data_IF_332170748497
#
_entry.id   IF_332170748497
#
_cell.length_a   1.000
_cell.length_b   1.000
_cell.length_c   1.000
_cell.angle_alpha   90.00
_cell.angle_beta   90.00
_cell.angle_gamma   90.00
#
_symmetry.space_group_name_H-M   'P 1'
#
loop_
_entity.id
_entity.type
_entity.pdbx_description
1 polymer ?
#
# COMPACT_ATOMS: atom_id res chain seq x y z
N UNK A 1 -36.60 -11.76 39.52
CA UNK A 1 -36.00 -10.86 39.30
C UNK A 1 -35.75 -10.48 37.43
N UNK A 2 -36.37 -10.75 36.59
CA UNK A 2 -36.93 -9.44 35.68
C UNK A 2 -36.02 -9.18 34.49
N UNK A 3 -35.81 -9.90 33.78
CA UNK A 3 -35.34 -10.26 32.47
C UNK A 3 -35.67 -8.19 31.58
N UNK A 4 -34.83 -7.30 31.67
CA UNK A 4 -34.85 -6.07 31.23
C UNK A 4 -35.23 -6.07 30.25
N UNK A 5 -35.94 -6.08 28.47
CA UNK A 5 -35.69 -6.11 27.51
C UNK A 5 -35.16 -4.08 26.80
N UNK A 6 -34.30 -4.05 26.53
CA UNK A 6 -34.09 -2.61 25.68
C UNK A 6 -35.00 -2.24 24.29
N UNK A 7 -35.46 -1.64 23.85
CA UNK A 7 -36.03 -1.64 22.66
C UNK A 7 -35.69 -1.27 21.66
N UNK A 8 -35.89 -2.06 20.37
CA UNK A 8 -35.87 -0.86 19.31
C UNK A 8 -36.62 0.13 18.60
N UNK A 9 -35.91 1.42 18.85
CA UNK A 9 -35.68 2.86 17.44
C UNK A 9 -35.58 4.02 18.03
N UNK A 10 -34.08 4.06 17.63
CA UNK A 10 -33.65 5.68 17.64
C UNK A 10 -33.45 5.91 15.72
N UNK A 11 -34.20 6.18 15.03
CA UNK A 11 -34.04 6.96 14.10
C UNK A 11 -34.65 7.99 14.25
N UNK A 12 -33.94 9.60 13.51
CA UNK A 12 -34.30 10.60 13.77
C UNK A 12 -33.95 12.04 14.36
N UNK A 13 -32.88 12.00 14.74
CA UNK A 13 -32.83 13.85 14.93
C UNK A 13 -31.63 14.30 14.37
N UNK A 14 -31.47 15.46 13.57
CA UNK A 14 -30.41 16.26 13.02
C UNK A 14 -30.86 16.50 11.96
N UNK A 15 -30.77 18.28 11.92
CA UNK A 15 -31.55 19.28 10.62
C UNK A 15 -30.76 20.17 9.53
N UNK A 16 -31.00 20.01 8.84
CA UNK A 16 -31.17 20.98 7.24
C UNK A 16 -29.45 22.11 8.00
N UNK A 17 -28.78 22.03 6.92
CA UNK A 17 -27.97 23.40 6.53
C UNK A 17 -27.71 23.02 5.04
N UNK A 18 -28.46 23.82 3.74
CA UNK A 18 -28.47 24.24 2.56
C UNK A 18 -28.44 25.45 2.40
N UNK A 19 -27.73 26.06 1.23
CA UNK A 19 -27.20 27.47 0.80
C UNK A 19 -25.91 27.88 1.18
N UNK A 20 -25.52 28.81 0.36
CA UNK A 20 -25.12 29.32 -0.72
C UNK A 20 -23.96 29.85 -0.38
N UNK A 21 -23.02 29.75 -1.83
CA UNK A 21 -22.27 31.14 -2.06
C UNK A 21 -21.48 30.32 -3.23
N UNK A 22 -21.47 30.41 -4.49
CA UNK A 22 -21.38 31.12 -5.11
C UNK A 22 -20.00 32.12 -5.20
N UNK A 23 -18.88 31.78 -6.10
CA UNK A 23 -18.16 32.27 -7.44
C UNK A 23 -17.85 30.86 -8.59
N UNK A 24 -18.25 31.27 -9.53
CA UNK A 24 -18.06 32.24 -10.78
C UNK A 24 -16.57 31.52 -11.10
N UNK A 25 -16.48 30.64 -12.03
CA UNK A 25 -15.22 30.60 -13.15
C UNK A 25 -16.49 30.29 -14.31
N UNK A 26 -16.59 31.12 -15.17
CA UNK A 26 -16.49 31.09 -16.70
C UNK A 26 -15.13 30.06 -17.58
N UNK A 27 -15.53 28.89 -17.81
CA UNK A 27 -14.85 27.95 -18.67
C UNK A 27 -15.65 27.49 -19.55
N UNK A 28 -16.03 27.66 -20.93
CA UNK A 28 -17.32 27.46 -21.75
C UNK A 28 -15.90 26.21 -22.32
N UNK A 29 -15.88 25.25 -21.99
CA UNK A 29 -15.71 23.96 -22.98
C UNK A 29 -15.85 22.63 -22.37
N UNK A 30 -17.16 22.02 -22.01
CA UNK A 30 -16.79 20.60 -21.84
C UNK A 30 -18.78 20.06 -21.86
N UNK A 31 -19.19 20.24 -23.35
CA UNK A 31 -20.93 19.07 -23.28
C UNK A 31 -20.66 18.12 -23.20
N UNK A 32 -19.80 17.57 -22.46
CA UNK A 32 -19.94 16.11 -22.46
C UNK A 32 -20.60 15.43 -21.32
N UNK A 33 -22.10 14.84 -21.91
CA UNK A 33 -22.55 14.48 -20.48
C UNK A 33 -21.96 12.98 -20.44
N UNK A 34 -21.60 12.32 -19.18
CA UNK A 34 -20.94 11.08 -19.39
C UNK A 34 -22.32 10.16 -19.88
N UNK A 35 -21.59 9.40 -20.69
CA UNK A 35 -22.09 8.17 -21.50
C UNK A 35 -22.36 7.21 -20.66
N UNK A 36 -23.08 7.45 -19.57
CA UNK A 36 -23.49 6.20 -18.38
C UNK A 36 -23.63 4.84 -19.38
N UNK A 37 -23.37 3.79 -19.64
CA UNK A 37 -24.14 2.35 -20.20
C UNK A 37 -24.99 2.59 -19.64
N UNK A 38 -25.94 1.78 -21.05
CA UNK A 38 -27.48 2.08 -20.94
C UNK A 38 -27.94 1.25 -19.27
N UNK A 39 -28.79 1.60 -18.82
CA UNK A 39 -29.50 0.68 -17.56
C UNK A 39 -30.25 -0.42 -18.25
N UNK A 40 -29.36 -1.51 -17.97
CA UNK A 40 -29.70 -2.76 -18.32
C UNK A 40 -30.99 -3.01 -17.83
N UNK A 41 -32.07 -2.84 -19.05
CA UNK A 41 -33.55 -3.12 -18.94
C UNK A 41 -33.74 -4.70 -18.54
N UNK A 42 -34.09 -5.10 -17.54
CA UNK A 42 -34.17 -6.24 -17.04
C UNK A 42 -35.67 -6.52 -17.18
N UNK A 43 -36.06 -6.36 -17.84
CA UNK A 43 -37.00 -6.86 -18.68
C UNK A 43 -37.48 -8.47 -18.85
N UNK A 44 -37.93 -9.43 -18.66
CA UNK A 44 -38.55 -10.76 -18.77
C UNK A 44 -37.80 -10.72 -20.62
N UNK A 45 -38.18 -10.13 -20.77
CA UNK A 45 -38.10 -10.20 -22.91
C UNK A 45 -36.54 -9.85 -22.89
N UNK A 46 -35.95 -8.85 -22.77
CA UNK A 46 -34.66 -8.76 -22.41
C UNK A 46 -33.35 -9.96 -22.28
N UNK A 47 -34.14 -10.20 -20.76
CA UNK A 47 -33.12 -11.11 -20.03
C UNK A 47 -33.18 -12.62 -20.79
N UNK A 48 -34.31 -12.74 -21.90
CA UNK A 48 -34.31 -13.59 -22.79
C UNK A 48 -33.12 -13.71 -23.87
N UNK A 49 -33.16 -11.94 -24.62
CA UNK A 49 -32.29 -12.14 -25.65
C UNK A 49 -30.99 -12.55 -25.13
N UNK A 50 -30.07 -12.23 -23.81
CA UNK A 50 -29.12 -11.93 -23.48
C UNK A 50 -28.57 -13.30 -23.18
N UNK A 51 -30.00 -14.10 -22.60
CA UNK A 51 -29.67 -15.87 -22.58
C UNK A 51 -29.49 -16.43 -23.90
N UNK A 52 -30.51 -16.01 -24.91
CA UNK A 52 -30.30 -16.58 -25.95
C UNK A 52 -28.42 -15.76 -26.80
N UNK A 53 -28.09 -14.82 -26.52
CA UNK A 53 -27.19 -13.81 -27.06
C UNK A 53 -25.81 -15.05 -26.46
N UNK A 54 -25.90 -15.21 -25.64
CA UNK A 54 -24.87 -16.13 -24.37
C UNK A 54 -25.24 -17.57 -24.78
N UNK A 55 -26.30 -18.46 -25.52
CA UNK A 55 -26.25 -19.31 -25.76
C UNK A 55 -25.06 -19.43 -27.46
N UNK A 56 -25.47 -18.25 -27.83
CA UNK A 56 -25.07 -18.04 -29.33
C UNK A 56 -23.48 -17.80 -29.68
N UNK A 57 -22.85 -16.78 -28.24
CA UNK A 57 -21.57 -16.84 -28.20
C UNK A 57 -20.95 -18.23 -28.12
N UNK A 58 -21.30 -19.03 -27.05
CA UNK A 58 -21.06 -20.49 -26.73
C UNK A 58 -21.44 -21.51 -28.22
N UNK A 59 -22.27 -20.78 -28.60
CA UNK A 59 -22.34 -22.09 -30.07
C UNK A 59 -21.29 -21.31 -31.43
N UNK A 60 -21.36 -20.54 -31.21
CA UNK A 60 -19.81 -19.69 -32.18
C UNK A 60 -18.38 -20.22 -31.34
N UNK A 61 -18.13 -19.96 -30.45
CA UNK A 61 -17.12 -21.15 -29.54
C UNK A 61 -17.31 -22.07 -30.24
N UNK A 62 -18.24 -22.53 -29.88
CA UNK A 62 -17.88 -24.45 -30.52
C UNK A 62 -17.79 -24.54 -32.06
N UNK A 63 -18.24 -23.58 -32.98
CA UNK A 63 -17.63 -23.34 -34.45
C UNK A 63 -16.30 -23.21 -34.20
N UNK A 64 -16.12 -22.48 -33.51
CA UNK A 64 -14.76 -22.11 -33.73
C UNK A 64 -13.43 -23.25 -33.31
N UNK A 65 -13.86 -23.76 -32.82
CA UNK A 65 -13.44 -25.32 -32.17
C UNK A 65 -13.31 -26.16 -33.32
N UNK A 66 -14.21 -26.56 -34.13
CA UNK A 66 -14.62 -27.24 -34.92
C UNK A 66 -14.17 -26.79 -36.40
N UNK A 67 -14.05 -25.36 -36.19
CA UNK A 67 -12.94 -25.08 -37.49
C UNK A 67 -11.63 -25.08 -37.16
N UNK A 68 -11.22 -24.84 -36.10
CA UNK A 68 -9.60 -25.76 -35.87
C UNK A 68 -9.14 -27.03 -36.16
N UNK A 69 -10.31 -27.48 -35.26
CA UNK A 69 -10.03 -29.37 -35.90
C UNK A 69 -10.17 -29.30 -37.02
N UNK A 70 -10.87 -28.76 -37.98
CA UNK A 70 -10.86 -29.19 -39.54
C UNK A 70 -9.71 -28.43 -40.04
N UNK A 71 -8.74 -27.51 -39.70
CA UNK A 71 -7.88 -27.16 -40.39
C UNK A 71 -6.29 -27.36 -40.24
N UNK A 72 -5.84 -28.00 -38.56
CA UNK A 72 -5.17 -28.98 -38.18
C UNK A 72 -5.01 -30.27 -39.45
N UNK A 73 -4.15 -30.56 -40.12
CA UNK A 73 -3.28 -31.34 -40.87
C UNK A 73 -3.34 -32.60 -40.26
N UNK A 74 -4.01 -33.36 -40.05
CA UNK A 74 -4.41 -34.59 -38.61
C UNK A 74 -3.09 -35.95 -38.75
N UNK A 75 -2.32 -35.87 -39.90
CA UNK A 75 -0.95 -36.36 -40.01
C UNK A 75 0.33 -35.56 -40.13
N UNK A 76 0.57 -34.95 -39.39
CA UNK A 76 2.55 -34.23 -39.14
C UNK A 76 3.23 -35.74 -38.57
N UNK A 77 4.20 -35.32 -39.30
CA UNK A 77 5.47 -36.73 -39.64
C UNK A 77 5.71 -36.76 -37.65
N UNK A 78 5.77 -36.16 -36.85
CA UNK A 78 5.84 -36.50 -35.53
C UNK A 78 4.45 -36.19 -35.13
N UNK A 79 4.15 -36.89 -34.30
CA UNK A 79 2.69 -36.66 -33.43
C UNK A 79 2.83 -35.77 -32.22
N UNK A 80 2.48 -34.56 -32.25
CA UNK A 80 2.04 -33.69 -31.35
C UNK A 80 0.72 -33.83 -30.49
N UNK A 81 0.76 -34.34 -29.35
CA UNK A 81 0.00 -34.58 -28.20
C UNK A 81 -0.36 -33.37 -27.45
N UNK A 82 -1.84 -32.92 -27.19
CA UNK A 82 -2.10 -32.03 -26.13
C UNK A 82 -1.34 -32.76 -25.07
N UNK A 83 -1.35 -31.13 -23.90
CA UNK A 83 -0.54 -31.18 -22.53
C UNK A 83 -1.39 -32.13 -21.52
N UNK A 84 -0.72 -32.96 -20.99
CA UNK A 84 -1.32 -33.98 -19.92
C UNK A 84 -1.81 -33.15 -18.97
N UNK A 85 -3.19 -32.15 -18.78
CA UNK A 85 -3.66 -31.90 -17.47
C UNK A 85 -4.22 -32.57 -16.35
N UNK A 86 -4.04 -32.22 -14.95
CA UNK A 86 -4.78 -32.56 -14.22
C UNK A 86 -5.92 -32.27 -14.11
N UNK A 87 -6.93 -32.77 -14.07
CA UNK A 87 -8.56 -32.20 -13.75
C UNK A 87 -8.99 -32.27 -12.52
N UNK A 88 -8.30 -32.42 -11.36
CA UNK A 88 -8.57 -32.71 -9.60
C UNK A 88 -9.08 -31.04 -9.57
N UNK A 89 -10.34 -30.35 -8.86
CA UNK A 89 -10.68 -29.35 -8.53
C UNK A 89 -9.70 -28.16 -8.41
N UNK A 90 -8.49 -29.00 -7.82
CA UNK A 90 -7.73 -28.37 -6.95
C UNK A 90 -6.25 -27.72 -8.25
N UNK A 91 -6.38 -29.00 -9.15
CA UNK A 91 -5.25 -28.27 -9.99
C UNK A 91 -6.30 -27.32 -11.01
N UNK A 92 -7.62 -27.57 -11.36
CA UNK A 92 -7.89 -26.61 -12.52
C UNK A 92 -8.49 -25.11 -11.37
N UNK A 93 -7.99 -25.01 -10.32
CA UNK A 93 -8.48 -23.99 -9.69
C UNK A 93 -6.86 -23.09 -9.24
N UNK A 94 -5.60 -23.60 -9.85
CA UNK A 94 -4.65 -23.82 -9.08
C UNK A 94 -4.23 -23.06 -11.17
N UNK A 95 -4.71 -23.60 -11.98
CA UNK A 95 -4.36 -23.13 -13.78
C UNK A 95 -5.34 -22.13 -13.66
N UNK A 96 -6.55 -22.00 -13.12
CA UNK A 96 -7.23 -20.46 -13.58
C UNK A 96 -6.51 -19.53 -12.99
N UNK A 97 -6.06 -19.94 -11.61
CA UNK A 97 -4.78 -18.54 -10.74
C UNK A 97 -3.46 -18.55 -12.03
N UNK A 98 -3.01 -19.24 -12.35
CA UNK A 98 -1.53 -18.94 -13.09
C UNK A 98 -2.14 -18.46 -14.36
N UNK A 99 -3.13 -18.81 -15.43
CA UNK A 99 -4.08 -18.00 -16.13
C UNK A 99 -3.79 -16.38 -16.13
N UNK A 100 -4.62 -16.37 -14.76
CA UNK A 100 -5.08 -15.08 -14.31
C UNK A 100 -3.52 -14.19 -14.01
N UNK A 101 -2.36 -15.12 -13.52
CA UNK A 101 -1.05 -14.38 -13.39
C UNK A 101 -0.52 -14.44 -14.05
N UNK A 102 -0.48 -14.99 -15.54
CA UNK A 102 0.24 -14.53 -16.87
C UNK A 102 -0.37 -13.32 -17.20
N UNK A 103 -1.52 -13.12 -17.22
CA UNK A 103 -2.32 -12.69 -17.63
C UNK A 103 -2.03 -11.24 -17.24
N UNK A 104 -1.69 -10.85 -16.12
CA UNK A 104 -1.40 -9.90 -15.34
C UNK A 104 -0.09 -9.26 -15.85
N UNK A 105 0.95 -9.98 -15.61
CA UNK A 105 2.53 -10.25 -15.97
C UNK A 105 2.54 -9.71 -17.62
N UNK A 106 1.53 -9.95 -18.25
CA UNK A 106 1.79 -9.90 -20.43
C UNK A 106 1.51 -8.06 -19.75
N UNK A 107 0.81 -7.59 -19.06
CA UNK A 107 0.25 -6.56 -19.16
C UNK A 107 1.13 -5.38 -19.03
N UNK A 108 1.40 -4.25 -20.60
CA UNK A 108 2.60 -3.74 -20.30
C UNK A 108 2.62 -2.19 -19.58
N UNK A 109 1.47 -1.65 -19.18
CA UNK A 109 1.36 -0.35 -18.40
C UNK A 109 1.19 -0.26 -17.08
N UNK A 110 1.65 0.07 -16.19
CA UNK A 110 1.35 0.09 -14.56
C UNK A 110 -0.27 0.02 -14.33
N UNK A 111 -0.32 1.56 -14.95
CA UNK A 111 -1.56 1.35 -14.66
C UNK A 111 -3.20 0.71 -14.68
N UNK A 112 -2.80 0.10 -16.34
CA UNK A 112 -3.80 -1.23 -16.50
C UNK A 112 -3.48 -2.23 -15.70
N UNK A 113 -2.51 -2.58 -14.82
CA UNK A 113 -2.05 -3.55 -13.89
C UNK A 113 -2.85 -3.37 -12.91
N UNK A 114 -2.81 -2.20 -12.41
CA UNK A 114 -3.71 -1.78 -11.14
C UNK A 114 -5.22 -2.12 -11.38
N UNK A 115 -5.56 -1.58 -12.46
CA UNK A 115 -7.16 -1.60 -13.16
C UNK A 115 -7.21 -3.24 -13.05
N UNK A 116 -6.41 -4.17 -13.87
CA UNK A 116 -6.84 -5.65 -13.88
C UNK A 116 -6.75 -6.22 -12.81
N UNK A 117 -5.62 -5.72 -11.77
CA UNK A 117 -5.99 -6.61 -10.41
C UNK A 117 -7.18 -6.30 -9.62
N UNK A 118 -7.59 -4.84 -10.00
CA UNK A 118 -8.90 -4.61 -9.04
C UNK A 118 -10.33 -5.13 -9.95
N UNK A 119 -10.28 -5.13 -10.91
CA UNK A 119 -11.30 -5.53 -12.15
C UNK A 119 -12.24 -6.80 -11.29
N UNK A 120 -11.76 -7.93 -11.14
CA UNK A 120 -12.71 -9.49 -10.62
C UNK A 120 -13.46 -8.75 -8.98
N UNK A 121 -12.86 -8.04 -8.33
CA UNK A 121 -13.69 -7.77 -7.26
C UNK A 121 -14.52 -6.35 -7.55
N UNK A 122 -15.58 -6.32 -7.12
CA UNK A 122 -16.69 -5.09 -7.34
C UNK A 122 -16.23 -3.83 -6.20
N UNK A 123 -16.21 -4.78 -4.89
CA UNK A 123 -16.04 -4.12 -3.75
C UNK A 123 -14.47 -4.20 -3.37
N UNK A 124 -14.18 -4.25 -4.16
CA UNK A 124 -11.92 -4.53 -3.90
C UNK A 124 -11.99 -6.05 -2.56
N UNK A 125 -10.94 -5.78 -1.88
CA UNK A 125 -10.48 -6.78 -1.05
C UNK A 125 -10.46 -6.42 0.27
N UNK A 126 -10.97 -7.43 1.33
CA UNK A 126 -11.00 -7.50 2.73
C UNK A 126 -9.59 -7.32 2.94
N UNK A 127 -9.29 -5.64 3.30
CA UNK A 127 -7.70 -5.60 3.43
C UNK A 127 -7.60 -5.45 5.19
N UNK A 128 -6.43 -5.70 5.61
CA UNK A 128 -5.97 -5.65 7.12
C UNK A 128 -5.54 -3.69 6.96
N UNK A 129 -5.72 -3.42 7.37
CA UNK A 129 -5.28 -1.36 7.66
C UNK A 129 -4.26 -1.46 8.28
N UNK A 130 -3.31 -0.93 8.00
CA UNK A 130 -1.98 -0.47 8.73
C UNK A 130 -2.11 1.26 8.62
N UNK A 131 -2.15 1.72 9.52
CA UNK A 131 -2.36 3.62 9.73
C UNK A 131 -1.04 3.83 10.19
N UNK A 132 -0.27 4.71 9.82
CA UNK A 132 0.83 5.67 9.99
C UNK A 132 0.53 5.82 11.53
N UNK A 133 -0.19 6.55 11.98
CA UNK A 133 -0.81 7.21 13.33
C UNK A 133 -1.25 6.29 14.41
N UNK A 134 -1.68 5.06 13.78
CA UNK A 134 -2.28 3.98 14.71
C UNK A 134 -1.36 3.06 15.10
N UNK A 135 -1.16 2.85 16.33
CA UNK A 135 -0.36 1.94 16.18
C UNK A 135 -0.67 0.91 17.71
N UNK A 136 -1.09 -0.35 17.11
CA UNK A 136 -1.43 -0.84 18.41
C UNK A 136 -0.27 -1.60 19.14
N UNK A 137 -0.84 -2.41 20.34
CA UNK A 137 0.22 -2.57 21.23
C UNK A 137 0.70 -4.44 20.66
N UNK A 138 2.22 -4.17 20.62
CA UNK A 138 2.75 -5.63 20.52
C UNK A 138 2.78 -5.57 18.99
N UNK A 139 2.89 -4.88 18.06
CA UNK A 139 2.72 -5.27 16.91
C UNK A 139 3.94 -5.22 15.52
N UNK A 140 5.03 -5.11 16.33
CA UNK A 140 6.50 -5.27 16.03
C UNK A 140 6.68 -6.84 15.22
N UNK A 141 5.86 -7.91 16.12
CA UNK A 141 6.28 -9.45 15.41
C UNK A 141 5.51 -9.90 14.25
N UNK A 142 4.42 -8.89 14.29
CA UNK A 142 3.05 -9.10 12.89
C UNK A 142 3.99 -8.25 11.68
N UNK A 143 4.55 -7.04 12.44
CA UNK A 143 4.92 -6.31 10.96
C UNK A 143 6.07 -6.96 10.68
N UNK A 144 7.04 -7.73 10.72
CA UNK A 144 8.67 -8.25 10.77
C UNK A 144 7.78 -9.65 9.15
N UNK A 145 6.66 -10.57 10.32
CA UNK A 145 6.26 -11.38 9.53
C UNK A 145 5.64 -11.08 8.06
N UNK A 146 4.48 -9.90 8.19
CA UNK A 146 3.93 -9.38 6.98
C UNK A 146 4.88 -9.18 6.12
N UNK A 147 6.00 -8.41 6.22
CA UNK A 147 6.93 -7.86 4.78
C UNK A 147 7.92 -8.48 5.28
N UNK A 148 7.92 -9.59 5.80
CA UNK A 148 9.18 -10.21 5.68
C UNK A 148 10.49 -10.24 6.08
N UNK A 149 10.78 -9.26 6.75
CA UNK A 149 11.74 -7.91 7.32
C UNK A 149 12.15 -8.66 8.60
N UNK A 150 13.72 -8.85 8.28
CA UNK A 150 14.89 -8.88 9.84
C UNK A 150 14.90 -7.43 9.99
N UNK A 151 15.06 -7.37 11.60
CA UNK A 151 15.22 -6.17 12.00
C UNK A 151 16.91 -6.08 12.82
N UNK A 152 17.48 -6.03 12.07
CA UNK A 152 19.00 -5.49 12.59
C UNK A 152 19.17 -4.46 13.75
N UNK A 153 19.12 -4.41 15.08
CA UNK A 153 19.83 -3.37 16.20
C UNK A 153 20.83 -3.53 16.33
N UNK A 154 21.57 -1.99 15.76
CA UNK A 154 22.85 -1.79 16.12
C UNK A 154 22.60 -0.02 16.34
N UNK A 155 23.41 -0.30 17.32
CA UNK A 155 23.93 1.69 17.93
C UNK A 155 23.98 2.53 16.80
N UNK A 156 24.85 1.17 15.90
CA UNK A 156 25.77 2.11 15.02
C UNK A 156 24.91 2.29 13.27
N UNK A 157 25.10 3.18 12.85
CA UNK A 157 25.20 3.03 11.18
C UNK A 157 25.69 2.11 10.73
N UNK A 158 25.37 1.31 9.34
CA UNK A 158 26.49 1.20 8.11
C UNK A 158 27.47 1.20 7.79
N UNK A 159 28.42 0.39 8.02
CA UNK A 159 29.79 0.96 7.98
C UNK A 159 30.36 1.95 6.68
N UNK A 160 29.51 2.11 5.58
CA UNK A 160 29.44 3.07 4.71
C UNK A 160 29.35 4.74 5.01
N UNK A 161 28.56 4.81 6.19
CA UNK A 161 28.46 6.03 6.20
C UNK A 161 29.76 6.26 7.58
N UNK A 162 30.62 5.57 8.40
CA UNK A 162 31.48 6.11 8.84
C UNK A 162 32.72 6.68 8.00
N UNK A 163 32.58 6.24 7.05
CA UNK A 163 33.72 7.01 5.71
C UNK A 163 33.81 7.96 5.47
N UNK A 164 32.44 8.88 6.43
CA UNK A 164 31.82 10.35 5.53
C UNK A 164 32.27 11.10 6.45
N UNK A 165 33.27 12.02 6.02
CA UNK A 165 33.33 13.00 7.16
C UNK A 165 32.21 14.33 7.05
N UNK A 166 31.85 15.13 7.94
CA UNK A 166 30.58 15.65 7.81
C UNK A 166 30.79 16.68 8.74
N UNK A 167 31.67 16.70 9.39
CA UNK A 167 31.79 18.16 10.71
C UNK A 167 31.93 19.25 10.26
N UNK A 168 32.64 19.83 9.00
CA UNK A 168 32.42 20.85 8.69
C UNK A 168 31.11 21.60 8.01
N UNK A 169 30.43 20.36 7.23
CA UNK A 169 29.78 20.76 7.03
C UNK A 169 28.40 21.04 8.32
N UNK A 170 28.55 20.32 9.16
CA UNK A 170 27.83 19.85 10.40
C UNK A 170 27.66 21.89 11.16
N UNK A 171 29.52 22.39 10.97
CA UNK A 171 29.65 23.69 11.81
C UNK A 171 28.98 24.56 11.19
N UNK A 172 28.79 24.98 9.76
CA UNK A 172 28.39 25.85 9.12
C UNK A 172 26.98 25.28 9.28
N UNK A 173 26.02 24.12 9.25
CA UNK A 173 24.42 24.55 9.60
C UNK A 173 24.06 24.75 10.51
N UNK A 174 24.88 24.50 11.24
CA UNK A 174 24.69 24.29 13.15
C UNK A 174 23.82 25.54 13.70
N UNK A 175 24.58 26.70 13.22
CA UNK A 175 23.40 27.97 13.72
C UNK A 175 22.74 28.31 13.02
N UNK A 176 22.25 28.03 11.63
CA UNK A 176 20.74 28.15 11.10
C UNK A 176 19.77 26.99 11.64
N UNK A 177 20.04 26.21 12.06
CA UNK A 177 19.87 25.16 13.05
C UNK A 177 18.90 25.38 14.57
N UNK A 178 19.94 25.60 14.81
CA UNK A 178 19.19 26.36 16.44
C UNK A 178 18.25 27.68 16.41
N UNK A 179 18.58 28.51 14.93
CA UNK A 179 17.99 29.96 14.68
C UNK A 179 16.55 29.38 14.53
N UNK A 180 16.35 28.10 13.57
CA UNK A 180 15.20 27.41 12.98
C UNK A 180 14.36 27.10 14.74
N UNK A 181 14.87 26.51 15.17
CA UNK A 181 14.53 25.55 16.82
C UNK A 181 13.58 27.01 17.37
N UNK A 182 14.54 28.18 17.65
CA UNK A 182 14.41 28.90 18.54
C UNK A 182 12.76 29.84 18.15
N UNK A 183 12.79 29.74 16.24
CA UNK A 183 11.81 30.33 15.66
C UNK A 183 10.74 30.07 15.98
N UNK A 184 10.78 28.14 15.84
CA UNK A 184 9.24 27.58 15.33
C UNK A 184 8.73 27.61 17.18
N UNK A 185 9.28 27.29 18.21
CA UNK A 185 9.51 27.23 19.66
C UNK A 185 8.58 28.41 20.33
N UNK A 186 9.45 29.34 19.82
CA UNK A 186 9.35 30.35 20.88
C UNK A 186 8.95 31.69 20.83
N UNK A 187 8.91 31.94 19.43
CA UNK A 187 8.39 33.24 18.36
C UNK A 187 7.44 33.14 16.84
N UNK A 188 7.11 32.01 16.54
CA UNK A 188 6.11 31.81 15.73
C UNK A 188 4.84 31.33 16.58
N UNK A 189 3.83 32.33 16.11
CA UNK A 189 2.62 32.64 17.10
C UNK A 189 1.68 31.97 15.88
N UNK A 190 0.74 30.67 16.27
CA UNK A 190 0.40 29.96 15.13
C UNK A 190 -1.44 30.78 15.66
N UNK A 191 -2.30 30.97 14.54
CA UNK A 191 -3.56 31.19 14.10
C UNK A 191 -4.32 30.55 15.77
N UNK A 192 -4.17 29.20 16.04
CA UNK A 192 -4.98 28.77 16.88
C UNK A 192 -4.08 29.28 18.53
N UNK A 193 -2.91 29.74 18.56
CA UNK A 193 -2.51 30.49 20.03
C UNK A 193 -2.76 31.98 19.95
N UNK A 194 -3.41 32.15 18.49
CA UNK A 194 -3.93 33.98 18.62
C UNK A 194 -5.57 33.85 18.78
N UNK A 195 -6.05 33.05 18.46
CA UNK A 195 -7.74 32.64 18.33
C UNK A 195 -7.99 31.70 19.70
N UNK A 196 -7.25 31.04 20.21
CA UNK A 196 -7.34 30.44 21.57
C UNK A 196 -7.98 29.34 21.27
N UNK A 197 -8.06 28.70 20.38
CA UNK A 197 -9.02 27.50 19.80
C UNK A 197 -8.21 26.10 20.61
N UNK A 198 -9.18 25.75 21.64
CA UNK A 198 -8.77 24.40 21.94
C UNK A 198 -8.39 23.39 20.90
N UNK A 199 -6.90 23.20 20.70
CA UNK A 199 -6.78 22.14 19.58
C UNK A 199 -6.27 20.59 20.60
N UNK A 200 -6.71 19.90 19.88
CA UNK A 200 -5.45 18.25 20.42
C UNK A 200 -4.71 18.70 20.52
N UNK A 201 -3.68 17.97 21.79
CA UNK A 201 -2.08 17.95 21.73
C UNK A 201 -1.32 17.18 21.32
N UNK A 202 -1.84 16.43 20.23
CA UNK A 202 -1.54 15.56 18.96
C UNK A 202 -1.14 16.61 17.95
N UNK A 203 -2.41 16.65 17.84
CA UNK A 203 -2.49 17.60 16.38
C UNK A 203 -1.44 19.11 16.72
N UNK A 204 -1.62 19.89 17.69
CA UNK A 204 -0.39 21.05 17.75
C UNK A 204 1.00 20.30 17.84
N UNK A 205 1.14 19.30 18.61
CA UNK A 205 3.00 18.97 18.34
C UNK A 205 2.85 18.24 16.44
N UNK A 206 2.53 17.52 16.05
CA UNK A 206 2.04 17.06 14.50
C UNK A 206 2.74 18.81 13.88
N UNK A 207 1.91 19.88 13.98
CA UNK A 207 1.70 20.93 13.48
C UNK A 207 3.42 21.87 13.58
N UNK A 208 3.93 21.53 15.34
CA UNK A 208 4.90 22.20 15.46
C UNK A 208 5.91 21.35 14.50
N UNK A 209 5.90 19.98 15.06
CA UNK A 209 7.30 19.14 14.47
C UNK A 209 6.90 19.22 12.50
N UNK A 210 5.71 19.37 11.90
CA UNK A 210 6.10 19.52 10.53
C UNK A 210 6.46 20.81 10.17
N UNK A 211 6.46 22.28 10.76
CA UNK A 211 7.14 22.89 10.61
C UNK A 211 9.01 23.15 10.86
N UNK A 212 9.15 22.31 12.08
CA UNK A 212 10.42 22.14 12.51
C UNK A 212 10.99 21.50 11.43
N UNK A 213 10.40 20.01 10.89
CA UNK A 213 11.16 19.44 9.58
C UNK A 213 11.26 19.92 8.20
N UNK A 214 10.07 20.87 7.96
CA UNK A 214 9.98 21.45 7.00
C UNK A 214 11.34 22.71 6.92
N UNK A 215 11.60 23.16 8.35
CA UNK A 215 12.75 24.40 8.04
C UNK A 215 14.09 23.65 8.27
N UNK A 216 13.93 22.94 8.89
CA UNK A 216 15.67 21.53 9.06
C UNK A 216 15.90 21.43 7.77
N UNK A 217 14.57 20.73 6.21
CA UNK A 217 15.42 20.30 5.28
C UNK A 217 15.50 21.67 4.28
N UNK A 218 14.79 22.43 4.63
CA UNK A 218 15.00 23.82 3.62
C UNK A 218 16.37 24.21 4.01
N UNK A 219 16.83 24.28 5.30
CA UNK A 219 17.98 25.18 5.87
C UNK A 219 19.19 23.69 5.36
N UNK A 220 19.56 22.65 5.74
CA UNK A 220 19.99 21.46 5.21
C UNK A 220 20.20 21.94 3.72
N UNK A 221 19.13 21.82 3.14
CA UNK A 221 19.37 21.82 1.25
C UNK A 221 19.85 22.87 0.52
N UNK A 222 19.67 24.50 1.27
CA UNK A 222 20.24 24.94 0.84
C UNK A 222 21.54 25.13 0.66
N UNK A 223 22.24 24.60 1.94
CA UNK A 223 23.69 24.42 2.68
C UNK A 223 24.13 23.51 2.23
N UNK A 224 23.84 22.43 1.62
CA UNK A 224 24.12 21.18 0.95
C UNK A 224 24.29 21.73 -0.77
N UNK A 225 23.27 21.78 -1.25
CA UNK A 225 23.02 22.06 -2.58
C UNK A 225 23.94 22.37 -3.15
N UNK A 226 24.84 23.42 -2.21
CA UNK A 226 26.09 24.14 -2.95
C UNK A 226 27.55 23.46 -3.05
N UNK A 227 27.56 22.56 -2.23
CA UNK A 227 28.72 21.47 -2.18
C UNK A 227 28.27 20.51 -3.20
N UNK A 228 26.71 19.86 -3.08
CA UNK A 228 26.62 18.79 -3.33
C UNK A 228 25.61 18.85 -4.54
N UNK A 229 26.11 18.43 -5.93
CA UNK A 229 25.26 18.88 -7.18
C UNK A 229 24.13 17.70 -7.53
N UNK A 230 24.38 16.50 -6.95
CA UNK A 230 23.31 15.74 -6.98
C UNK A 230 21.54 15.90 -5.67
N UNK A 231 21.88 17.04 -5.01
CA UNK A 231 20.94 17.36 -4.48
C UNK A 231 20.35 18.71 -4.79
N UNK A 232 20.76 19.12 -6.17
CA UNK A 232 19.87 20.22 -6.83
C UNK A 232 19.14 19.43 -8.12
N UNK A 233 18.75 18.40 -8.01
CA UNK A 233 18.57 17.30 -8.89
C UNK A 233 17.30 16.82 -7.84
N UNK A 234 17.17 16.88 -6.64
CA UNK A 234 16.61 16.22 -5.61
C UNK A 234 15.12 16.78 -5.90
N UNK A 235 14.20 16.33 -5.76
CA UNK A 235 12.71 16.83 -5.49
C UNK A 235 12.24 16.39 -3.65
N UNK A 236 11.46 17.67 -3.28
CA UNK A 236 11.09 17.42 -2.20
C UNK A 236 9.52 17.59 -2.10
N UNK A 237 8.87 16.72 -1.65
CA UNK A 237 7.66 16.57 -1.39
C UNK A 237 7.19 17.05 -0.11
N UNK A 238 6.03 17.33 0.58
CA UNK A 238 5.35 18.02 1.48
C UNK A 238 3.90 16.86 1.52
N UNK A 239 4.10 16.25 3.15
CA UNK A 239 2.76 15.88 3.42
C UNK A 239 2.35 14.95 2.25
N UNK A 240 3.13 13.77 1.21
CA UNK A 240 2.70 13.33 0.31
C UNK A 240 2.11 12.30 0.65
N UNK A 241 1.00 11.61 0.03
CA UNK A 241 0.22 10.32 0.17
C UNK A 241 0.85 8.70 -0.03
N UNK A 242 1.55 8.18 0.64
CA UNK A 242 1.31 7.18 0.63
C UNK A 242 0.32 5.51 0.56
N UNK A 243 0.23 5.26 -0.25
CA UNK A 243 -0.42 3.46 -0.25
C UNK A 243 0.28 2.37 -0.61
N UNK A 244 0.09 1.37 -0.24
CA UNK A 244 1.34 0.20 -0.06
C UNK A 244 -0.12 -1.05 0.01
N UNK A 245 -0.21 -1.81 -1.25
CA UNK A 245 -0.85 -3.10 -0.92
C UNK A 245 0.02 -3.95 -0.95
N UNK A 246 -0.40 -5.59 -0.83
CA UNK A 246 0.28 -6.75 -0.67
C UNK A 246 0.05 -7.69 -0.20
N UNK A 247 0.01 -8.99 -0.59
CA UNK A 247 -0.52 -10.56 0.07
C UNK A 247 0.96 -10.44 1.20
N UNK A 248 -0.14 -11.34 2.26
CA UNK A 248 0.87 -11.99 3.47
C UNK A 248 0.46 -13.35 3.54
N UNK A 249 1.22 -13.97 3.25
CA UNK A 249 1.27 -15.32 3.37
C UNK A 249 1.37 -16.10 4.95
N UNK A 250 1.20 -17.42 5.07
CA UNK A 250 1.35 -18.03 6.39
C UNK A 250 0.49 -17.92 7.88
N UNK A 251 -0.35 -17.32 7.71
CA UNK A 251 -1.31 -17.01 8.76
C UNK A 251 -2.37 -18.07 8.71
N UNK A 252 -3.12 -18.40 10.08
CA UNK A 252 -3.93 -19.42 10.70
C UNK A 252 -5.47 -18.74 9.80
N UNK A 253 -5.82 -19.71 9.38
CA UNK A 253 -7.10 -19.01 8.67
C UNK A 253 -8.49 -18.33 9.90
N UNK A 254 -9.28 -17.60 9.63
CA UNK A 254 -10.12 -16.80 10.57
C UNK A 254 -11.00 -18.11 10.13
N UNK A 255 -12.04 -18.04 11.50
CA UNK A 255 -13.36 -19.11 11.38
C UNK A 255 -14.10 -19.25 10.30
N UNK A 256 -14.36 -17.54 9.79
CA UNK A 256 -15.06 -17.47 9.13
C UNK A 256 -14.68 -18.46 7.42
N UNK A 257 -13.15 -18.72 6.97
CA UNK A 257 -13.09 -19.41 6.14
C UNK A 257 -12.69 -21.13 6.72
N UNK A 258 -12.37 -21.34 8.05
CA UNK A 258 -12.53 -22.45 8.28
C UNK A 258 -14.14 -23.39 8.27
N UNK A 259 -15.32 -22.51 8.58
CA UNK A 259 -16.63 -22.65 7.99
C UNK A 259 -16.54 -23.12 7.02
N UNK A 260 -16.22 -21.75 5.63
CA UNK A 260 -16.79 -22.46 4.77
C UNK A 260 -15.68 -23.97 3.89
N UNK A 261 -14.94 -23.89 4.26
CA UNK A 261 -13.88 -25.26 3.94
C UNK A 261 -14.38 -26.07 4.24
N UNK A 262 -15.40 -26.38 5.46
CA UNK A 262 -16.05 -27.33 6.01
C UNK A 262 -16.89 -27.85 5.70
N UNK A 263 -17.54 -26.76 4.77
CA UNK A 263 -19.01 -26.74 4.61
C UNK A 263 -18.68 -27.46 2.93
N UNK A 264 -17.32 -27.55 2.47
CA UNK A 264 -17.23 -28.28 1.19
C UNK A 264 -16.71 -29.36 1.21
N UNK A 265 -16.92 -30.90 0.26
CA UNK A 265 -16.39 -32.25 0.97
C UNK A 265 -14.63 -31.98 0.64
N UNK A 266 -14.45 -31.37 -0.51
CA UNK A 266 -13.37 -31.48 -1.26
C UNK A 266 -12.36 -30.45 -0.65
N UNK A 267 -12.60 -29.52 0.15
CA UNK A 267 -11.93 -28.77 1.01
C UNK A 267 -11.72 -29.23 2.46
N UNK A 268 -12.51 -30.17 3.03
CA UNK A 268 -12.48 -30.37 4.76
C UNK A 268 -10.80 -30.40 5.19
N UNK A 269 -9.88 -31.25 4.26
CA UNK A 269 -8.56 -32.08 4.64
C UNK A 269 -7.87 -30.44 4.69
N UNK A 270 -8.13 -29.16 3.62
CA UNK A 270 -7.30 -27.95 4.10
C UNK A 270 -8.04 -27.28 5.17
N UNK A 271 -8.80 -27.60 6.28
CA UNK A 271 -9.58 -26.71 6.86
C UNK A 271 -8.54 -26.03 7.19
N UNK A 272 -7.66 -26.37 8.09
CA UNK A 272 -6.36 -25.72 8.58
C UNK A 272 -5.01 -25.27 7.95
N UNK A 273 -5.20 -25.75 6.54
CA UNK A 273 -4.47 -24.60 5.66
C UNK A 273 -4.16 -23.07 6.01
N UNK A 274 -2.73 -22.34 6.33
CA UNK A 274 -3.16 -21.23 6.23
C UNK A 274 -3.26 -20.66 5.09
N UNK A 275 -3.65 -19.57 4.95
CA UNK A 275 -4.33 -18.03 4.17
C UNK A 275 -3.29 -17.26 3.91
N UNK A 276 -3.71 -16.67 2.71
CA UNK A 276 -2.82 -14.89 2.17
C UNK A 276 -3.85 -13.93 2.68
N UNK A 277 -3.40 -12.72 3.54
CA UNK A 277 -3.79 -11.78 3.80
C UNK A 277 -3.78 -10.64 3.36
N UNK A 278 -4.93 -9.76 2.76
CA UNK A 278 -4.43 -8.67 1.82
C UNK A 278 -4.50 -7.47 3.16
N UNK A 279 -3.15 -6.83 2.53
CA UNK A 279 -2.58 -6.12 3.81
C UNK A 279 -2.69 -4.45 3.12
N UNK A 280 -3.08 -3.74 3.56
CA UNK A 280 -3.01 -2.07 3.10
C UNK A 280 -2.32 -1.22 3.99
N UNK A 281 -1.53 -0.73 3.90
CA UNK A 281 -0.53 0.49 4.46
C UNK A 281 -1.08 1.90 4.06
N UNK A 282 -1.16 2.79 4.97
CA UNK A 282 -1.80 4.07 4.55
C UNK A 282 -1.00 5.02 5.26
N UNK A 283 0.15 5.79 4.56
CA UNK A 283 1.07 6.35 5.15
C UNK A 283 0.73 7.78 4.92
N UNK A 284 1.27 8.91 5.63
CA UNK A 284 1.18 10.42 6.12
C UNK A 284 2.59 10.80 6.39
N UNK A 285 3.56 10.64 5.30
CA UNK A 285 5.05 11.42 5.85
C UNK A 285 4.86 12.80 6.12
N UNK A 286 5.74 13.58 6.84
CA UNK A 286 5.87 15.06 7.05
C UNK A 286 6.58 15.58 5.69
N UNK A 287 7.25 14.81 5.17
CA UNK A 287 8.20 15.01 3.72
C UNK A 287 9.10 13.85 3.50
N UNK A 288 8.83 14.05 1.92
CA UNK A 288 9.66 12.67 0.72
C UNK A 288 10.99 13.58 0.40
N UNK A 289 12.22 13.39 0.61
CA UNK A 289 13.20 13.30 -0.41
C UNK A 289 13.17 12.12 -1.28
N UNK A 290 12.94 12.79 -2.79
CA UNK A 290 13.42 12.26 -3.80
C UNK A 290 14.32 12.13 -5.12
N UNK A 291 14.78 11.71 -5.27
CA UNK A 291 15.80 11.55 -6.67
C UNK A 291 15.10 10.61 -8.01
N UNK A 292 16.46 10.39 -8.96
CA UNK A 292 16.24 10.30 -10.12
C UNK A 292 16.97 8.91 -10.19
N UNK A 293 17.86 8.72 -9.50
CA UNK A 293 18.91 7.77 -8.97
C UNK A 293 18.47 7.24 -8.14
N UNK A 294 18.59 5.59 -7.74
CA UNK A 294 18.62 5.50 -6.62
C UNK A 294 19.65 5.22 -5.81
N UNK A 295 19.62 5.03 -4.30
CA UNK A 295 20.21 4.56 -3.76
C UNK A 295 21.00 3.63 -3.73
N UNK A 296 22.27 3.83 -3.39
CA UNK A 296 23.20 2.28 -3.37
C UNK A 296 22.38 1.02 -2.42
N UNK A 297 23.01 -0.34 -2.77
CA UNK A 297 22.47 -0.98 -1.79
C UNK A 297 23.56 -1.13 -0.72
N UNK A 298 23.22 -1.04 0.80
CA UNK A 298 23.48 -1.91 2.01
C UNK A 298 24.56 -2.64 2.04
N UNK A 299 23.89 -3.45 1.80
CA UNK A 299 24.18 -5.23 1.31
C UNK A 299 23.69 -5.66 0.32
N UNK A 300 24.75 -6.11 -0.10
CA UNK A 300 24.46 -7.37 -1.69
C UNK A 300 23.70 -8.36 -1.66
N UNK A 301 22.89 -7.74 -3.07
CA UNK A 301 22.12 -8.84 -3.05
C UNK A 301 21.86 -10.27 -2.94
N UNK A 302 23.18 -11.24 -2.74
CA UNK A 302 23.45 -12.69 -2.32
C UNK A 302 23.65 -12.52 -1.31
N UNK A 303 23.81 -11.80 -0.09
CA UNK A 303 23.93 -11.75 1.27
C UNK A 303 22.51 -11.50 1.54
N UNK A 304 21.77 -10.68 0.96
CA UNK A 304 20.49 -10.39 2.01
C UNK A 304 19.60 -11.96 1.94
N UNK A 305 19.96 -12.90 1.05
CA UNK A 305 19.33 -14.13 1.29
C UNK A 305 19.91 -15.40 2.40
N UNK A 306 20.40 -14.50 2.91
CA UNK A 306 21.57 -15.66 4.25
C UNK A 306 19.97 -16.14 5.13
N UNK A 307 20.52 -17.35 5.28
CA UNK A 307 19.90 -17.88 6.62
C UNK A 307 19.88 -17.41 8.11
N UNK A 308 20.72 -16.73 8.40
CA UNK A 308 20.92 -16.05 9.44
C UNK A 308 20.39 -15.28 9.73
N UNK A 309 19.20 -14.14 8.71
CA UNK A 309 18.79 -13.50 9.40
C UNK A 309 17.26 -14.31 9.23
N UNK A 310 16.74 -14.52 10.98
CA UNK A 310 15.91 -14.54 11.03
C UNK A 310 14.17 -14.14 11.37
N UNK A 311 13.49 -14.10 10.78
CA UNK A 311 12.61 -13.47 10.62
C UNK A 311 10.93 -13.72 11.64
N UNK A 312 10.64 -12.85 12.45
CA UNK A 312 9.75 -13.88 13.21
C UNK A 312 8.64 -14.46 12.61
N UNK A 313 8.09 -15.61 13.08
CA UNK A 313 6.86 -15.86 12.25
C UNK A 313 5.42 -15.87 13.60
N UNK A 314 4.81 -14.86 12.55
CA UNK A 314 2.99 -14.47 13.11
C UNK A 314 2.09 -15.77 12.69
N UNK A 315 1.99 -16.42 14.44
CA UNK A 315 0.86 -17.42 13.29
C UNK A 315 -0.71 -16.99 13.00
N UNK A 316 -0.96 -16.01 13.94
CA UNK A 316 -2.55 -14.93 14.95
C UNK A 316 -3.04 -14.94 13.29
N UNK A 317 -4.32 -14.40 13.63
CA UNK A 317 -4.91 -13.39 12.58
C UNK A 317 -4.52 -11.82 13.21
N UNK A 318 -4.38 -10.99 12.97
CA UNK A 318 -3.65 -9.67 12.85
C UNK A 318 -4.92 -8.76 13.30
N UNK A 319 -6.02 -8.83 13.78
CA UNK A 319 -7.12 -8.66 14.67
C UNK A 319 -6.87 -8.47 15.94
N UNK A 320 -6.08 -9.82 16.20
CA UNK A 320 -5.86 -10.72 17.76
C UNK A 320 -4.51 -9.24 18.53
N UNK A 321 -3.88 -8.29 16.90
CA UNK A 321 -3.31 -7.21 18.15
C UNK A 321 -4.20 -6.18 17.55
N UNK A 322 -5.25 -5.64 17.10
CA UNK A 322 -6.03 -4.63 17.32
C UNK A 322 -5.95 -4.18 15.71
N UNK A 323 -5.49 -4.94 14.98
CA UNK A 323 -5.54 -4.46 13.48
C UNK A 323 -7.05 -4.48 12.71
N UNK A 324 -7.42 -3.48 12.69
CA UNK A 324 -8.69 -3.32 11.53
C UNK A 324 -9.18 -4.04 10.07
N UNK A 325 -10.20 -4.20 9.76
CA UNK A 325 -9.96 -4.64 8.45
C UNK A 325 -11.32 -3.73 7.44
N UNK A 326 -11.07 -3.46 6.28
CA UNK A 326 -12.00 -2.88 5.65
C UNK A 326 -11.97 -3.37 4.52
N UNK A 327 -12.89 -2.87 3.20
CA UNK A 327 -13.23 -3.62 2.23
C UNK A 327 -12.11 -2.19 0.84
N UNK A 328 -11.17 -2.09 0.87
CA UNK A 328 -10.80 -1.15 -0.50
C UNK A 328 -10.65 -1.50 -1.65
N UNK A 329 -10.08 -1.07 -2.91
CA UNK A 329 -9.68 -1.86 -3.71
C UNK A 329 -7.85 -1.36 -3.81
N UNK A 330 -7.21 -1.99 -4.60
CA UNK A 330 -5.51 -2.41 -4.44
C UNK A 330 -5.03 -0.85 -4.76
N UNK A 331 -4.25 -0.68 -4.13
CA UNK A 331 -3.83 0.75 -4.53
C UNK A 331 -2.23 0.55 -3.85
N UNK A 332 -1.70 1.25 -5.49
CA UNK A 332 -0.10 1.34 -4.85
C UNK A 332 0.05 3.10 -5.13
N UNK A 333 0.65 3.62 -4.13
CA UNK A 333 0.89 5.22 -4.33
C UNK A 333 2.20 5.61 -3.68
N UNK A 334 2.63 6.11 -4.63
CA UNK A 334 4.20 5.93 -3.89
C UNK A 334 4.77 7.66 -3.81
N UNK A 335 3.35 8.63 -3.47
CA UNK A 335 3.33 9.74 -3.38
C UNK A 335 3.52 10.92 -4.66
N UNK A 336 3.97 10.34 -5.90
CA UNK A 336 4.03 10.85 -7.30
C UNK A 336 3.03 10.10 -8.16
N UNK A 337 2.62 11.17 -9.26
CA UNK A 337 2.07 10.09 -10.34
C UNK A 337 2.98 9.23 -10.93
N UNK A 338 2.28 8.10 -11.89
CA UNK A 338 3.46 7.40 -13.01
C UNK A 338 3.82 8.84 -14.02
N UNK A 339 5.18 8.04 -14.52
CA UNK A 339 6.19 9.28 -15.73
C UNK A 339 6.59 10.32 -14.54
N UNK A 340 6.68 10.28 -13.96
CA UNK A 340 7.34 11.15 -12.67
C UNK A 340 9.30 11.17 -13.03
N UNK A 341 9.99 12.08 -13.36
CA UNK A 341 11.59 11.43 -13.59
C UNK A 341 12.21 11.59 -12.13
N UNK A 342 11.40 11.60 -11.43
CA UNK A 342 12.58 11.21 -10.06
C UNK A 342 11.45 10.39 -8.94
N UNK A 343 12.08 9.30 -9.53
CA UNK A 343 11.07 8.00 -9.36
C UNK A 343 11.16 7.21 -7.83
N UNK A 344 12.82 7.96 -7.28
CA UNK A 344 13.66 6.65 -6.44
C UNK A 344 13.81 7.89 -5.57
N UNK A 345 12.85 7.03 -4.28
CA UNK A 345 12.71 7.48 -2.66
C UNK A 345 14.22 7.67 -1.90
N UNK A 346 14.82 8.79 -1.58
CA UNK A 346 15.99 9.02 -0.66
C UNK A 346 15.51 8.86 0.80
N UNK A 347 15.12 9.95 1.26
CA UNK A 347 14.31 10.09 2.68
C UNK A 347 13.28 10.24 3.03
N UNK A 348 12.67 9.79 4.04
CA UNK A 348 11.27 10.06 4.32
C UNK A 348 11.31 10.76 6.01
N UNK A 349 10.77 11.39 6.15
CA UNK A 349 10.38 12.33 7.42
C UNK A 349 9.14 11.96 8.31
N UNK A 350 9.16 11.79 9.55
CA UNK A 350 8.08 10.76 9.93
C UNK A 350 7.46 11.23 11.33
N UNK A 351 6.28 11.74 11.62
CA UNK A 351 6.21 11.51 13.12
C UNK A 351 5.75 11.34 13.97
N UNK A 352 6.12 11.30 15.32
CA UNK A 352 6.15 10.95 16.78
C UNK A 352 4.80 10.99 17.14
N UNK A 353 4.13 11.72 16.79
CA UNK A 353 2.44 12.26 17.24
C UNK A 353 1.70 11.54 17.95
N UNK A 354 1.51 9.72 17.65
CA UNK A 354 0.81 9.19 18.02
C UNK A 354 1.52 7.65 19.52
N UNK A 355 2.94 8.69 20.06
CA UNK A 355 3.25 8.52 20.97
C UNK A 355 2.77 9.03 22.41
N UNK A 356 2.54 10.37 21.80
CA UNK A 356 2.30 11.28 23.07
C UNK A 356 1.06 10.88 23.91
N UNK A 357 0.17 10.30 23.71
CA UNK A 357 -1.16 9.32 24.28
C UNK A 357 -1.24 8.08 24.46
N UNK A 358 0.06 7.52 23.77
CA UNK A 358 0.23 6.10 23.80
C UNK A 358 -0.02 5.45 25.22
N UNK A 359 -0.81 4.84 25.70
CA UNK A 359 -1.25 4.12 27.07
C UNK A 359 -0.38 3.12 27.50
N UNK A 360 0.91 2.76 26.96
CA UNK A 360 1.86 1.51 26.90
C UNK A 360 2.91 2.19 26.67
N UNK A 361 3.63 3.17 27.07
CA UNK A 361 5.41 3.82 27.27
C UNK A 361 6.08 2.78 27.02
N UNK A 362 6.15 1.37 27.63
CA UNK A 362 7.34 0.53 27.53
C UNK A 362 7.62 -0.10 26.14
N UNK A 363 6.31 0.10 25.55
CA UNK A 363 6.23 -0.37 23.72
C UNK A 363 6.68 1.14 22.61
N UNK A 364 7.10 2.03 23.54
CA UNK A 364 7.37 2.97 22.57
C UNK A 364 8.46 2.92 21.31
N UNK A 365 9.27 1.95 21.78
CA UNK A 365 10.37 1.34 20.68
C UNK A 365 10.28 0.54 20.08
N UNK A 366 9.43 0.13 20.08
CA UNK A 366 8.87 -1.64 19.23
C UNK A 366 7.84 -0.75 18.02
N UNK A 367 7.16 0.31 18.90
CA UNK A 367 6.16 0.94 18.17
C UNK A 367 6.83 1.63 16.79
N UNK A 368 7.88 2.66 17.14
CA UNK A 368 8.81 3.65 16.23
C UNK A 368 9.61 2.27 15.48
N UNK A 369 10.02 1.35 15.83
CA UNK A 369 10.77 0.28 14.81
C UNK A 369 9.15 -0.43 14.18
N UNK A 370 8.31 -0.32 14.32
CA UNK A 370 6.91 -1.27 13.64
C UNK A 370 7.01 0.15 12.57
N UNK A 371 6.99 1.75 12.99
CA UNK A 371 6.68 2.94 12.13
C UNK A 371 7.79 2.56 10.90
N UNK A 372 9.06 2.73 11.32
CA UNK A 372 10.07 2.66 10.00
C UNK A 372 9.98 1.32 9.06
N UNK A 373 9.82 0.00 9.97
CA UNK A 373 9.35 -0.85 9.05
C UNK A 373 8.19 -0.94 7.58
N UNK A 374 7.11 -0.38 8.76
CA UNK A 374 6.12 -0.43 7.24
C UNK A 374 6.25 1.07 6.73
N UNK A 375 6.51 2.32 7.08
CA UNK A 375 6.80 3.42 6.58
C UNK A 375 7.79 3.20 5.06
N UNK A 376 9.03 2.51 5.23
CA UNK A 376 9.99 1.73 4.28
C UNK A 376 9.58 1.11 3.50
N UNK A 377 8.91 -0.04 4.27
CA UNK A 377 8.71 -0.98 3.20
C UNK A 377 7.45 -0.56 2.31
N UNK A 378 6.39 0.51 2.88
CA UNK A 378 5.18 0.60 2.20
C UNK A 378 5.36 1.39 1.06
N UNK A 379 6.08 2.32 0.98
CA UNK A 379 7.19 3.32 0.10
C UNK A 379 7.71 2.59 -0.96
N UNK A 380 8.99 1.67 -0.45
CA UNK A 380 9.62 1.00 -1.37
C UNK A 380 8.92 0.16 -2.37
N UNK A 381 7.78 -0.55 -1.51
CA UNK A 381 6.56 -1.16 -2.10
C UNK A 381 5.68 -0.93 -3.81
N UNK A 382 5.86 0.77 -2.99
CA UNK A 382 4.79 1.46 -3.75
C UNK A 382 5.74 2.08 -5.35
N UNK A 383 7.25 2.23 -4.72
CA UNK A 383 7.97 2.35 -5.99
C UNK A 383 8.33 1.21 -7.13
N UNK A 384 8.44 0.32 -6.52
CA UNK A 384 8.47 -0.80 -7.20
C UNK A 384 7.42 -1.43 -7.83
N UNK A 385 6.29 -1.11 -7.43
CA UNK A 385 5.20 -1.32 -8.36
C UNK A 385 4.87 -0.16 -9.34
N UNK A 386 5.70 0.80 -9.30
CA UNK A 386 5.45 1.98 -10.38
C UNK A 386 6.69 1.96 -11.44
N UNK A 387 8.12 1.44 -11.22
CA UNK A 387 9.25 0.29 -11.88
C UNK A 387 8.49 -0.54 -12.39
N UNK A 388 7.31 -1.35 -12.50
CA UNK A 388 6.81 -2.53 -13.21
C UNK A 388 6.99 -3.56 -12.52
N UNK A 389 7.78 -4.02 -11.49
CA UNK A 389 7.34 -4.80 -10.25
C UNK A 389 6.29 -5.32 -9.56
N UNK A 390 6.25 -6.85 -9.39
CA UNK A 390 4.71 -7.20 -8.27
C UNK A 390 5.11 -8.06 -8.05
N UNK A 391 3.86 -8.83 -7.23
CA UNK A 391 3.91 -9.95 -6.53
C UNK A 391 4.08 -11.24 -7.97
N UNK A 392 4.57 -10.70 -9.36
CA UNK A 392 4.27 -11.74 -9.90
C UNK A 392 5.72 -11.52 -10.77
N UNK A 393 5.77 -10.14 -10.65
CA UNK A 393 7.49 -9.71 -11.26
C UNK A 393 8.05 -9.46 -10.14
N UNK A 394 9.12 -10.13 -9.79
CA UNK A 394 10.22 -10.27 -8.97
C UNK A 394 11.71 -8.68 -9.12
N UNK A 395 11.62 -8.36 -8.12
CA UNK A 395 12.35 -6.93 -8.25
C UNK A 395 13.92 -7.76 -9.05
N UNK A 396 14.55 -6.87 -9.84
CA UNK A 396 15.94 -7.22 -10.62
C UNK A 396 16.90 -6.74 -9.73
N UNK A 397 16.51 -5.62 -8.65
CA UNK A 397 17.73 -4.33 -7.65
C UNK A 397 16.98 -4.29 -6.56
N UNK A 398 17.80 -4.75 -5.51
CA UNK A 398 17.44 -3.97 -3.96
C UNK A 398 17.25 -2.67 -4.25
N UNK A 399 16.10 -1.80 -4.04
CA UNK A 399 15.88 -0.98 -3.61
C UNK A 399 15.64 -0.43 -2.24
N UNK A 400 16.31 0.85 -1.71
CA UNK A 400 17.10 1.28 -0.58
C UNK A 400 16.49 3.10 -0.19
N UNK A 401 15.93 2.95 0.90
CA UNK A 401 15.03 4.07 1.61
C UNK A 401 15.93 4.73 2.41
N UNK A 402 16.04 5.48 3.36
CA UNK A 402 15.99 6.51 4.61
C UNK A 402 15.22 6.81 5.48
N UNK A 403 15.10 6.30 6.91
CA UNK A 403 13.37 6.86 7.25
C UNK A 403 14.11 7.65 8.70
N UNK A 404 13.40 8.93 8.83
CA UNK A 404 13.77 9.58 10.12
C UNK A 404 12.92 9.99 10.66
#
# INVERSE_FOLDING_TARGET
>A
MSLIRLPRNIAKQLPLYRKLSTAVLNDEEYTATPNYPPILDLSPEKVLEHKKEASYEELRNVKTIEEKLLNDEEYTATPNYPPILDLSPEKVLEHKKEASYEELRNVKTIEEKQIKLNMPKYYGFKCYMFDEGEIPYGQLPLVQHITRTHLILKDELPEYYNQINVDDLVSGIKSDIEEVLVLEYNHYRRKHDVSNEEIDIEARDRLLTRSICHQINRSLMNNMSRTFSHLQNAQIDLDPRIESFWFAGGMDPPENIKKYRRGMEWQKHKENEPTNRAIQYIGTPLLHLRSRLPLLPIIAFKEATNEDFKVPFFKYDPRVVGTLTTHRHVTNIPGFWPGDSYEHGLLSYHSREHLINRNFPHDNVDALHRQGILASFGWLNAQANYLGFTTYNDITYPLVTQCA
#
